data_IF_834174193065
#
_entry.id   IF_834174193065
#
_cell.length_a   1.000
_cell.length_b   1.000
_cell.length_c   1.000
_cell.angle_alpha   90.00
_cell.angle_beta   90.00
_cell.angle_gamma   90.00
#
_symmetry.space_group_name_H-M   'P 1'
#
loop_
_entity.id
_entity.type
_entity.pdbx_description
1 polymer ?
#
# COMPACT_ATOMS: atom_id res chain seq x y z
N UNK A 1 19.99 4.16 -2.67
CA UNK A 1 20.62 2.67 -1.91
C UNK A 1 21.61 3.27 -0.37
N UNK A 2 21.25 2.95 0.25
CA UNK A 2 22.01 2.88 1.67
C UNK A 2 23.31 2.96 1.67
N UNK A 3 24.08 4.00 2.02
CA UNK A 3 25.95 4.53 1.83
C UNK A 3 26.49 3.01 2.31
N UNK A 4 27.34 2.91 2.16
CA UNK A 4 28.07 1.53 2.42
C UNK A 4 28.41 1.61 4.86
N UNK A 5 28.37 2.98 4.65
CA UNK A 5 28.37 2.97 6.47
C UNK A 5 26.75 2.79 7.36
N UNK A 6 25.94 2.60 6.28
CA UNK A 6 24.91 2.26 7.11
C UNK A 6 24.48 0.95 6.51
N UNK A 7 24.99 0.15 5.99
CA UNK A 7 25.11 -1.12 5.41
C UNK A 7 25.56 -1.69 6.51
N UNK A 8 26.83 -1.45 7.14
CA UNK A 8 27.70 -2.02 7.98
C UNK A 8 26.87 -1.95 9.68
N UNK A 9 25.70 -0.96 9.64
CA UNK A 9 25.01 -0.74 10.79
C UNK A 9 24.10 -1.79 10.81
N UNK A 10 23.74 -2.26 9.63
CA UNK A 10 22.00 -3.32 9.51
C UNK A 10 22.50 -4.45 9.95
N UNK A 11 24.24 -4.55 9.78
CA UNK A 11 24.62 -6.26 9.80
C UNK A 11 24.74 -6.41 10.42
N UNK A 12 25.35 -5.38 11.80
CA UNK A 12 25.51 -5.87 13.21
C UNK A 12 23.84 -5.73 13.86
N UNK A 13 23.04 -5.17 13.41
CA UNK A 13 21.92 -5.25 14.01
C UNK A 13 20.95 -6.39 13.70
N UNK A 14 21.50 -6.64 12.48
CA UNK A 14 20.71 -8.15 12.07
C UNK A 14 20.41 -9.27 12.49
N UNK A 15 21.76 -9.85 13.21
CA UNK A 15 22.08 -10.64 14.33
C UNK A 15 21.10 -10.50 15.46
N UNK A 16 20.78 -9.98 15.82
CA UNK A 16 19.79 -9.29 17.35
C UNK A 16 18.51 -9.78 16.94
N UNK A 17 17.53 -9.77 15.75
CA UNK A 17 16.46 -9.75 15.30
C UNK A 17 16.31 -11.38 15.66
N UNK A 18 15.20 -11.84 16.17
CA UNK A 18 14.74 -13.36 16.32
C UNK A 18 14.49 -13.90 15.32
N UNK A 19 13.66 -12.96 14.22
CA UNK A 19 13.05 -13.49 13.00
C UNK A 19 13.18 -12.75 12.24
N UNK A 20 13.50 -13.15 10.88
CA UNK A 20 13.38 -11.99 9.42
C UNK A 20 12.38 -12.82 8.33
N UNK A 21 11.66 -12.64 7.97
CA UNK A 21 10.88 -13.06 6.76
C UNK A 21 11.36 -12.03 5.45
N UNK A 22 11.56 -12.44 4.31
CA UNK A 22 11.22 -11.98 3.14
C UNK A 22 10.13 -12.46 2.39
N UNK A 23 9.82 -11.41 1.55
CA UNK A 23 8.70 -11.79 0.58
C UNK A 23 9.48 -11.12 -0.64
N UNK A 24 9.73 -11.83 -1.50
CA UNK A 24 10.44 -11.41 -2.92
C UNK A 24 10.29 -12.06 -4.45
N UNK A 25 10.20 -11.35 -5.21
CA UNK A 25 10.33 -12.13 -6.74
C UNK A 25 11.39 -12.67 -6.84
N UNK A 26 12.82 -12.20 -6.50
CA UNK A 26 14.03 -13.28 -6.51
C UNK A 26 14.86 -13.16 -5.45
N UNK A 27 16.07 -13.92 -5.19
CA UNK A 27 16.63 -14.25 -4.17
C UNK A 27 17.63 -12.85 -4.14
N UNK A 28 17.18 -11.69 -3.30
CA UNK A 28 17.84 -10.31 -3.08
C UNK A 28 18.93 -10.84 -2.21
N UNK A 29 19.56 -9.98 -1.93
CA UNK A 29 20.72 -9.40 -0.98
C UNK A 29 20.19 -9.71 0.80
N UNK A 30 19.15 -9.21 0.96
CA UNK A 30 17.77 -8.86 2.09
C UNK A 30 16.97 -10.57 2.41
N UNK A 31 16.78 -11.14 0.71
CA UNK A 31 16.02 -12.80 1.01
C UNK A 31 17.42 -13.62 1.62
N UNK A 32 18.68 -13.23 1.07
CA UNK A 32 19.80 -14.78 1.49
C UNK A 32 20.10 -14.25 2.48
N UNK A 33 19.85 -13.42 3.68
CA UNK A 33 20.22 -12.66 4.86
C UNK A 33 19.15 -13.09 5.66
N UNK A 34 17.40 -13.73 4.82
CA UNK A 34 16.50 -14.10 5.73
C UNK A 34 16.45 -15.53 6.59
N UNK A 35 15.63 -15.59 7.85
CA UNK A 35 15.75 -17.22 8.03
C UNK A 35 14.91 -17.29 7.49
N UNK A 36 13.23 -16.89 6.88
CA UNK A 36 12.49 -17.45 5.67
C UNK A 36 12.33 -16.37 4.84
N UNK A 37 11.87 -17.56 3.27
CA UNK A 37 11.61 -16.60 2.49
C UNK A 37 10.98 -16.97 1.41
N UNK A 38 9.24 -16.37 1.44
CA UNK A 38 8.36 -16.84 1.22
C UNK A 38 8.48 -16.14 -0.49
N UNK A 39 7.82 -17.04 -1.51
CA UNK A 39 7.69 -16.45 -2.85
C UNK A 39 7.05 -16.00 -2.95
N UNK A 40 7.06 -14.28 -3.34
CA UNK A 40 6.13 -13.54 -4.05
C UNK A 40 5.59 -13.26 -5.39
N UNK A 41 4.13 -13.53 -5.47
CA UNK A 41 4.05 -13.51 -7.11
C UNK A 41 4.37 -11.89 -7.99
N UNK A 42 4.48 -12.10 -9.44
CA UNK A 42 4.78 -10.71 -9.61
C UNK A 42 3.23 -10.27 -10.32
N UNK A 43 3.68 -9.09 -10.81
CA UNK A 43 2.42 -8.05 -11.34
C UNK A 43 1.64 -8.86 -11.98
N UNK A 44 1.99 -9.77 -12.79
CA UNK A 44 1.14 -10.57 -13.91
C UNK A 44 0.34 -11.39 -13.25
N UNK A 45 0.61 -12.11 -12.28
CA UNK A 45 -0.01 -13.04 -11.53
C UNK A 45 -1.28 -12.68 -10.88
N UNK A 46 -2.01 -11.54 -10.24
CA UNK A 46 -2.51 -11.35 -9.63
C UNK A 46 -3.81 -9.80 -9.98
N UNK A 47 -4.54 -9.56 -9.55
CA UNK A 47 -5.64 -8.47 -10.11
C UNK A 47 -5.00 -7.50 -8.42
N UNK A 48 -4.64 -6.32 -9.56
CA UNK A 48 -4.24 -5.45 -8.44
C UNK A 48 -5.33 -3.94 -8.60
N UNK A 49 -5.38 -3.16 -7.54
CA UNK A 49 -6.24 -2.14 -7.73
C UNK A 49 -4.83 -0.82 -7.59
N UNK A 50 -4.42 0.47 -8.92
CA UNK A 50 -3.19 0.80 -8.83
C UNK A 50 -3.75 2.38 -8.45
N UNK A 51 -3.37 2.81 -7.51
CA UNK A 51 -3.54 4.94 -7.47
C UNK A 51 -2.13 4.98 -6.55
N UNK A 52 -2.12 6.28 -6.98
CA UNK A 52 -0.83 7.33 -7.06
C UNK A 52 -1.08 8.38 -5.79
N UNK A 53 -0.33 8.52 -5.47
CA UNK A 53 0.20 9.33 -4.16
C UNK A 53 0.43 10.88 -5.07
N UNK A 54 1.40 10.84 -6.34
CA UNK A 54 1.50 11.85 -7.18
C UNK A 54 0.32 12.51 -8.16
N UNK A 55 -0.25 11.72 -9.10
CA UNK A 55 -1.17 11.68 -9.91
C UNK A 55 -3.03 10.94 -9.71
N UNK A 56 -3.94 11.50 -9.86
CA UNK A 56 -5.23 11.64 -9.99
C UNK A 56 -6.17 10.35 -10.57
N UNK A 57 -5.15 9.49 -10.78
CA UNK A 57 -5.41 8.27 -11.92
C UNK A 57 -5.45 7.05 -11.38
N UNK A 58 -6.19 6.40 -11.35
CA UNK A 58 -6.96 4.91 -10.71
C UNK A 58 -6.74 3.99 -12.09
N UNK A 59 -5.83 2.89 -12.26
CA UNK A 59 -5.52 1.52 -12.54
C UNK A 59 -5.80 0.97 -12.16
N UNK A 60 -6.78 -0.43 -12.72
CA UNK A 60 -6.68 -2.07 -12.54
C UNK A 60 -5.51 -2.50 -13.54
N UNK A 61 -4.86 -3.49 -12.51
CA UNK A 61 -3.99 -4.30 -13.23
C UNK A 61 -4.53 -5.68 -13.37
N UNK A 62 -4.36 -6.43 -14.36
CA UNK A 62 -5.46 -7.69 -14.70
C UNK A 62 -4.02 -8.53 -14.49
N UNK A 63 -5.04 -10.29 -13.72
CA UNK A 63 -4.15 -11.28 -14.28
C UNK A 63 -3.98 -11.94 -15.44
N UNK A 64 -2.81 -11.39 -15.88
CA UNK A 64 -2.17 -12.14 -17.38
C UNK A 64 -1.59 -13.58 -17.35
N UNK A 65 -1.03 -13.68 -16.45
CA UNK A 65 -0.52 -15.31 -16.09
C UNK A 65 -1.40 -16.28 -14.70
N UNK A 66 -1.30 -17.31 -14.52
CA UNK A 66 -1.70 -18.50 -13.60
C UNK A 66 -0.11 -18.01 -12.32
N UNK A 67 -0.47 -17.93 -11.59
CA UNK A 67 0.91 -18.09 -10.00
C UNK A 67 2.16 -18.77 -10.77
N UNK A 68 3.03 -18.56 -10.94
CA UNK A 68 3.88 -19.38 -10.62
C UNK A 68 4.21 -20.07 -9.84
N UNK A 69 4.39 -22.08 -10.04
CA UNK A 69 4.59 -22.71 -8.61
C UNK A 69 3.90 -21.79 -7.26
N UNK A 70 4.43 -22.09 -5.86
CA UNK A 70 3.73 -21.81 -4.72
C UNK A 70 3.65 -20.57 -4.73
N UNK A 71 3.95 -19.54 -5.65
CA UNK A 71 4.17 -18.01 -5.56
C UNK A 71 2.62 -17.64 -4.84
N UNK A 72 2.69 -16.80 -4.08
CA UNK A 72 1.45 -15.62 -3.51
C UNK A 72 1.73 -14.19 -3.60
N UNK A 73 0.25 -13.60 -4.14
CA UNK A 73 0.54 -12.57 -3.77
C UNK A 73 0.87 -11.99 -2.41
N UNK A 74 1.35 -10.46 -2.30
CA UNK A 74 1.31 -9.99 -0.87
C UNK A 74 0.07 -10.00 -0.38
N UNK A 75 -0.87 -9.54 -1.09
CA UNK A 75 -2.55 -9.64 -0.44
C UNK A 75 -2.62 -11.02 0.17
N UNK A 76 -2.53 -12.01 -0.70
CA UNK A 76 -2.82 -13.58 -0.65
C UNK A 76 -2.05 -13.73 1.08
N UNK A 77 -0.73 -13.72 0.76
CA UNK A 77 -0.03 -13.85 2.17
C UNK A 77 0.05 -13.18 3.52
N UNK A 78 -0.76 -12.11 3.27
CA UNK A 78 -1.59 -11.21 4.31
C UNK A 78 -2.78 -11.84 4.65
N UNK A 79 -3.29 -11.91 3.98
CA UNK A 79 -4.78 -12.42 4.47
C UNK A 79 -4.43 -14.25 5.26
N UNK A 80 -3.81 -14.89 4.72
CA UNK A 80 -3.41 -16.32 5.37
C UNK A 80 -2.53 -16.08 6.51
N UNK A 81 -1.73 -15.13 6.60
CA UNK A 81 -1.41 -14.58 7.44
C UNK A 81 -1.96 -13.85 8.90
N UNK A 82 -2.93 -13.16 8.66
CA UNK A 82 -4.04 -12.40 9.51
C UNK A 82 -4.56 -13.79 9.61
N UNK A 83 -5.17 -14.45 8.90
CA UNK A 83 -5.85 -15.85 9.08
C UNK A 83 -5.41 -16.61 10.45
N UNK A 84 -4.27 -17.38 10.22
CA UNK A 84 -3.54 -17.56 11.06
C UNK A 84 -3.41 -16.98 12.49
N UNK A 85 -3.40 -15.60 12.40
CA UNK A 85 -2.58 -15.05 13.82
C UNK A 85 -3.82 -14.96 14.50
N UNK A 86 -5.22 -14.66 14.02
CA UNK A 86 -6.40 -14.85 14.68
C UNK A 86 -6.88 -16.38 15.18
N UNK A 87 -6.36 -17.02 14.73
CA UNK A 87 -6.34 -18.40 15.29
C UNK A 87 -5.47 -18.67 16.70
N UNK A 88 -4.47 -18.16 16.70
CA UNK A 88 -3.71 -18.18 18.35
C UNK A 88 -4.26 -16.79 18.60
N UNK A 89 -5.15 -15.96 18.51
CA UNK A 89 -5.46 -14.79 19.37
C UNK A 89 -6.20 -14.04 18.84
N UNK A 90 -7.41 -14.43 19.16
CA UNK A 90 -8.50 -13.79 18.57
C UNK A 90 -8.60 -12.59 18.36
N UNK A 91 -8.95 -11.35 17.09
CA UNK A 91 -8.85 -10.11 17.54
C UNK A 91 -7.16 -9.63 16.91
N UNK A 92 -6.21 -10.33 17.11
CA UNK A 92 -4.84 -9.99 16.69
C UNK A 92 -4.85 -9.21 15.36
N UNK A 93 -5.37 -9.27 14.23
CA UNK A 93 -5.53 -8.61 13.04
C UNK A 93 -6.89 -8.43 12.58
N UNK A 94 -7.20 -6.84 12.53
CA UNK A 94 -8.45 -6.77 11.43
C UNK A 94 -8.52 -7.03 10.32
N UNK A 95 -7.50 -7.33 9.63
CA UNK A 95 -7.17 -7.44 8.50
C UNK A 95 -8.15 -8.27 7.61
N UNK A 96 -8.90 -8.30 6.37
CA UNK A 96 -9.92 -8.46 5.70
C UNK A 96 -9.79 -10.42 5.45
N UNK A 97 -9.31 -11.08 6.18
CA UNK A 97 -8.71 -12.44 5.95
C UNK A 97 -9.68 -13.53 5.19
N UNK A 98 -10.95 -13.16 4.72
CA UNK A 98 -11.94 -13.72 4.40
C UNK A 98 -12.06 -13.41 3.17
N UNK A 99 -11.28 -12.59 2.27
CA UNK A 99 -11.74 -11.50 1.26
C UNK A 99 -10.81 -12.08 -0.26
N UNK A 100 -10.93 -12.08 -1.23
CA UNK A 100 -9.68 -12.61 -2.32
C UNK A 100 -9.37 -10.84 -2.76
N UNK A 101 -8.46 -10.89 -3.45
CA UNK A 101 -8.08 -9.82 -3.77
C UNK A 101 -9.27 -8.65 -4.96
N UNK A 102 -9.42 -10.03 -5.68
CA UNK A 102 -11.28 -9.23 -6.25
C UNK A 102 -11.69 -8.45 -5.61
N UNK A 103 -12.47 -9.15 -4.82
CA UNK A 103 -13.42 -8.50 -3.32
C UNK A 103 -12.79 -7.32 -2.65
N UNK A 104 -11.64 -7.28 -2.58
CA UNK A 104 -10.89 -6.04 -1.78
C UNK A 104 -10.74 -4.95 -3.06
N UNK A 105 -10.54 -4.81 -4.55
CA UNK A 105 -11.07 -4.57 -5.45
C UNK A 105 -11.97 -3.73 -5.15
N UNK A 106 -13.21 -4.62 -5.12
CA UNK A 106 -14.44 -4.27 -5.59
C UNK A 106 -15.08 -3.79 -3.71
N UNK A 107 -14.46 -3.93 -2.92
CA UNK A 107 -14.79 -3.33 -2.02
C UNK A 107 -13.76 -1.26 -1.85
N UNK A 108 -12.86 -1.54 -2.26
CA UNK A 108 -12.04 -0.03 -2.44
C UNK A 108 -12.70 1.10 -3.44
N UNK A 109 -13.29 0.31 -4.37
CA UNK A 109 -13.86 0.91 -4.90
C UNK A 109 -15.43 1.06 -4.96
N UNK A 110 -15.70 1.43 -3.61
CA UNK A 110 -16.72 1.81 -3.08
C UNK A 110 -18.05 2.86 -4.03
N UNK A 111 -18.83 3.29 -3.34
CA UNK A 111 -20.15 3.95 -4.47
C UNK A 111 -19.47 5.91 -4.39
N UNK A 112 -18.96 6.03 -3.35
CA UNK A 112 -18.10 7.78 -3.70
C UNK A 112 -17.05 7.58 -4.58
N UNK A 113 -16.01 6.73 -4.32
CA UNK A 113 -14.81 6.46 -5.18
C UNK A 113 -15.45 6.28 -7.12
N UNK A 114 -16.20 5.19 -7.20
CA UNK A 114 -16.84 5.21 -8.27
C UNK A 114 -17.76 6.55 -9.23
N UNK A 115 -17.84 7.26 -8.01
CA UNK A 115 -18.77 8.50 -8.13
C UNK A 115 -17.59 9.77 -8.74
N UNK A 116 -16.92 9.69 -8.00
CA UNK A 116 -15.41 10.39 -8.63
C UNK A 116 -14.95 9.75 -9.58
N UNK A 117 -14.87 8.82 -10.11
CA UNK A 117 -14.07 8.02 -11.24
C UNK A 117 -14.99 8.55 -12.55
N UNK A 118 -16.54 8.70 -11.97
CA UNK A 118 -17.56 8.71 -12.83
C UNK A 118 -17.38 7.00 -13.54
N UNK A 119 -17.48 6.56 -13.08
CA UNK A 119 -17.91 4.86 -13.48
C UNK A 119 -18.78 4.09 -12.31
N UNK A 120 -19.79 3.53 -13.17
CA UNK A 120 -20.85 2.65 -12.65
C UNK A 120 -20.08 1.45 -12.29
N UNK A 121 -18.85 0.59 -12.76
CA UNK A 121 -18.78 -0.46 -12.13
C UNK A 121 -17.22 -0.57 -12.38
N UNK A 122 -16.75 -1.60 -11.53
CA UNK A 122 -15.40 -1.52 -11.39
C UNK A 122 -14.56 -2.10 -12.46
N UNK A 123 -15.39 -2.92 -13.72
CA UNK A 123 -15.12 -3.57 -14.68
C UNK A 123 -14.72 -2.41 -15.68
N UNK A 124 -15.28 -0.92 -15.54
CA UNK A 124 -15.21 -0.21 -16.78
C UNK A 124 -13.41 0.32 -16.57
N UNK A 125 -12.99 -0.13 -15.26
CA UNK A 125 -11.13 0.21 -15.64
C UNK A 125 -10.49 -0.30 -16.33
N UNK A 126 -10.75 -1.58 -16.50
CA UNK A 126 -10.25 -2.94 -17.14
C UNK A 126 -10.17 -1.86 -19.24
N UNK A 127 -11.24 -1.11 -19.64
CA UNK A 127 -10.66 -0.63 -20.31
C UNK A 127 -9.73 0.47 -20.46
N UNK A 128 -9.02 0.93 -19.43
CA UNK A 128 -8.17 1.90 -19.14
C UNK A 128 -8.19 2.53 -17.90
N UNK A 129 -7.28 3.33 -17.64
CA UNK A 129 -7.28 4.18 -16.57
C UNK A 129 -8.69 5.46 -16.49
N UNK A 130 -8.90 5.53 -15.15
CA UNK A 130 -9.64 6.48 -15.31
C UNK A 130 -9.05 7.54 -13.74
N UNK A 131 -9.16 9.19 -14.67
CA UNK A 131 -8.72 10.07 -13.78
C UNK A 131 -9.86 10.34 -12.47
N UNK A 132 -9.41 10.45 -11.34
CA UNK A 132 -10.12 11.45 -10.52
C UNK A 132 -10.75 12.51 -10.45
N UNK A 133 -12.50 13.17 -10.42
CA UNK A 133 -12.76 13.92 -10.68
C UNK A 133 -12.80 14.76 -9.68
N UNK A 134 -11.65 15.21 -9.43
CA UNK A 134 -11.56 15.85 -7.87
C UNK A 134 -10.57 17.37 -8.08
N UNK A 135 -10.58 18.60 -7.58
CA UNK A 135 -10.29 19.85 -7.61
C UNK A 135 -8.33 19.27 -7.37
N UNK A 136 -7.68 20.38 -8.12
CA UNK A 136 -6.37 19.91 -8.44
C UNK A 136 -5.04 20.31 -7.56
N UNK A 137 -5.58 21.10 -6.41
CA UNK A 137 -5.33 21.74 -5.12
C UNK A 137 -5.76 20.99 -4.31
N UNK A 138 -5.15 20.17 -3.16
CA UNK A 138 -5.37 19.90 -2.39
C UNK A 138 -5.81 20.62 -1.21
N UNK A 139 -5.52 21.87 -1.00
CA UNK A 139 -6.08 23.01 -0.54
C UNK A 139 -6.48 24.35 -1.03
N UNK A 140 -7.48 24.09 -2.14
CA UNK A 140 -7.94 24.94 -3.00
C UNK A 140 -8.53 26.05 -2.10
N UNK A 141 -8.88 26.20 -1.07
CA UNK A 141 -9.72 26.51 -0.48
C UNK A 141 -8.56 27.98 0.49
N UNK A 142 -7.30 27.19 0.13
CA UNK A 142 -6.25 28.02 1.52
C UNK A 142 -6.33 28.02 2.89
N UNK A 143 -7.21 26.90 3.37
CA UNK A 143 -7.19 26.55 4.35
C UNK A 143 -6.53 25.16 4.70
N UNK A 144 -5.35 25.23 5.72
CA UNK A 144 -4.08 24.25 6.18
C UNK A 144 -4.41 23.59 7.28
N UNK A 145 -3.85 22.44 7.47
CA UNK A 145 -4.24 21.86 9.04
C UNK A 145 -2.88 22.21 9.90
N UNK A 146 -2.57 23.73 9.74
CA UNK A 146 -1.32 24.94 10.49
C UNK A 146 -2.93 25.12 11.93
N UNK A 147 -1.27 25.21 13.06
CA UNK A 147 -2.63 26.19 14.42
C UNK A 147 -2.72 27.34 13.73
N UNK A 148 -2.08 28.08 12.77
CA UNK A 148 -2.02 29.42 11.93
C UNK A 148 -3.27 29.12 10.77
N UNK A 149 -3.25 27.88 10.09
CA UNK A 149 -4.70 28.00 9.20
C UNK A 149 -3.98 28.31 7.56
N UNK A 150 -2.68 28.49 7.79
CA UNK A 150 -2.17 29.05 6.61
C UNK A 150 -1.06 28.32 6.67
N UNK A 151 -0.12 28.35 5.97
CA UNK A 151 1.09 27.96 4.86
C UNK A 151 2.27 28.57 5.21
N UNK A 152 2.98 27.39 6.29
CA UNK A 152 4.07 28.29 7.69
C UNK A 152 5.13 27.60 6.48
N UNK A 153 6.00 28.93 6.88
CA UNK A 153 7.38 28.63 6.25
C UNK A 153 8.45 28.12 6.86
N UNK A 154 8.14 28.54 8.49
CA UNK A 154 9.34 28.83 9.35
C UNK A 154 7.94 28.03 10.89
N UNK A 155 8.76 26.97 10.97
CA UNK A 155 8.18 26.38 12.34
C UNK A 155 9.30 26.71 13.56
N UNK A 156 8.64 27.50 14.44
CA UNK A 156 9.70 27.38 15.47
C UNK A 156 9.34 26.59 16.32
N UNK A 157 11.04 26.35 16.64
CA UNK A 157 11.16 24.56 17.39
C UNK A 157 11.46 23.68 16.34
N UNK A 158 11.89 22.69 16.23
CA UNK A 158 12.12 21.51 15.58
C UNK A 158 11.31 20.55 16.18
N UNK A 159 9.93 20.68 16.81
CA UNK A 159 9.30 20.01 16.84
C UNK A 159 8.42 18.92 15.85
N UNK A 160 8.95 17.86 15.26
CA UNK A 160 8.69 16.90 14.65
C UNK A 160 7.02 16.83 14.16
N UNK A 161 6.10 16.58 13.46
CA UNK A 161 5.14 16.24 12.13
C UNK A 161 3.85 17.06 12.81
N UNK A 162 3.34 18.08 12.17
CA UNK A 162 2.37 18.31 11.83
C UNK A 162 1.88 18.40 10.33
N UNK A 163 1.45 16.96 10.40
CA UNK A 163 1.50 16.24 9.47
C UNK A 163 0.77 16.89 8.26
N UNK A 164 0.96 17.39 6.94
CA UNK A 164 0.41 18.40 6.15
C UNK A 164 -0.41 17.09 5.45
N UNK A 165 -1.30 16.60 5.82
CA UNK A 165 -2.59 15.81 5.10
C UNK A 165 -3.53 15.93 5.55
N UNK A 166 -4.30 16.76 4.40
CA UNK A 166 -5.69 17.51 5.32
C UNK A 166 -6.16 17.09 4.02
N UNK A 167 -7.64 16.72 4.65
CA UNK A 167 -9.13 16.37 4.03
C UNK A 167 -9.05 16.26 2.17
N UNK A 168 -9.52 14.88 2.18
CA UNK A 168 -10.18 14.44 1.11
C UNK A 168 -8.77 14.23 -0.36
N UNK A 169 -7.77 13.86 -0.04
CA UNK A 169 -6.92 13.16 -0.89
C UNK A 169 -7.41 11.56 -0.22
N UNK A 170 -7.03 10.79 -1.51
CA UNK A 170 -7.60 9.24 -1.42
C UNK A 170 -6.13 8.75 -0.82
N UNK A 171 -5.08 9.87 -0.74
CA UNK A 171 -3.87 9.19 -0.29
C UNK A 171 -3.42 9.24 1.61
N UNK A 172 -4.85 8.98 2.02
CA UNK A 172 -5.45 8.72 3.05
C UNK A 172 -5.99 7.62 3.32
N UNK A 173 -6.89 6.95 2.34
CA UNK A 173 -7.98 6.03 2.58
C UNK A 173 -7.31 5.22 2.13
N UNK A 174 -5.97 4.49 1.88
CA UNK A 174 -5.23 3.19 1.57
C UNK A 174 -4.29 3.32 2.53
#
# INVERSE_FOLDING_TARGET
LASPAEKDKWFKLWPQLELVVTVDLFMTETAAHSDLVLPGASFFEDYDLHASNWHNWVSINEKAIPNFHEGKSHLEIMRLLAAKLNQFSPGFSTFPSEFSSLDLIRKGLNPEIRRLLGISHWRELLKGPRRLNVKSSPWSDGIFLTPSRKFELYLPGGGEETAICSKGTVSCLM
#
